data_IF_534662702587
#
_entry.id   IF_534662702587
#
_cell.length_a   1.000
_cell.length_b   1.000
_cell.length_c   1.000
_cell.angle_alpha   90.00
_cell.angle_beta   90.00
_cell.angle_gamma   90.00
#
_symmetry.space_group_name_H-M   'P 1'
#
loop_
_entity.id
_entity.type
_entity.pdbx_description
1 polymer ?
#
# COMPACT_ATOMS: atom_id res chain seq x y z
N UNK A 1 -2.39 13.73 -21.80
CA UNK A 1 -2.93 12.24 -22.75
C UNK A 1 -3.45 11.42 -21.27
N UNK A 2 -4.69 10.73 -21.65
CA UNK A 2 -5.38 10.01 -20.86
C UNK A 2 -4.39 8.70 -20.39
N UNK A 3 -4.61 8.68 -19.01
CA UNK A 3 -3.80 7.58 -19.12
C UNK A 3 -4.49 6.11 -19.23
N UNK A 4 -4.10 5.00 -20.09
CA UNK A 4 -5.12 4.03 -20.27
C UNK A 4 -5.01 3.34 -18.99
N UNK A 5 -5.78 3.50 -18.23
CA UNK A 5 -6.02 3.04 -16.97
C UNK A 5 -7.21 1.60 -17.18
N UNK A 6 -6.58 0.49 -16.46
CA UNK A 6 -7.27 -1.30 -16.58
C UNK A 6 -8.74 -0.66 -16.20
N UNK A 7 -9.74 -1.53 -16.52
CA UNK A 7 -11.18 -1.55 -16.67
C UNK A 7 -11.69 -2.98 -16.35
N UNK A 8 -12.70 -3.01 -15.49
CA UNK A 8 -12.93 -4.54 -15.09
C UNK A 8 -12.45 -4.76 -13.48
N UNK A 9 -12.27 -5.35 -13.64
CA UNK A 9 -11.39 -5.92 -12.08
C UNK A 9 -9.90 -5.72 -12.29
N UNK A 10 -9.65 -4.93 -11.46
CA UNK A 10 -8.32 -4.57 -11.11
C UNK A 10 -8.12 -4.55 -9.56
N UNK A 11 -6.65 -4.38 -9.67
CA UNK A 11 -5.73 -4.26 -8.12
C UNK A 11 -5.17 -2.97 -7.78
N UNK A 12 -6.28 -2.36 -6.88
CA UNK A 12 -5.14 -0.87 -6.24
C UNK A 12 -4.17 -0.77 -5.24
N UNK A 13 -3.05 -0.09 -5.40
CA UNK A 13 -2.14 0.19 -4.43
C UNK A 13 -1.96 1.39 -4.22
N UNK A 14 -2.20 1.17 -2.75
CA UNK A 14 -1.89 2.41 -1.83
C UNK A 14 -0.72 2.41 -1.00
N UNK A 15 -0.15 3.51 -1.24
CA UNK A 15 0.90 3.63 -0.03
C UNK A 15 1.01 5.31 0.68
N UNK A 16 1.19 5.09 1.66
CA UNK A 16 1.58 5.94 2.47
C UNK A 16 3.17 6.20 3.72
N UNK A 17 3.75 7.01 4.38
CA UNK A 17 4.39 7.22 4.57
C UNK A 17 4.59 7.42 6.06
N UNK A 18 4.76 6.39 6.74
CA UNK A 18 4.55 6.14 8.63
C UNK A 18 5.57 7.49 8.84
N UNK A 19 4.89 8.30 9.92
CA UNK A 19 5.09 9.37 10.47
C UNK A 19 5.84 10.42 9.27
N UNK A 20 5.45 10.72 8.20
CA UNK A 20 6.32 11.57 7.73
C UNK A 20 6.19 12.85 8.29
N UNK A 21 5.50 13.48 9.00
CA UNK A 21 5.60 14.73 9.65
C UNK A 21 6.74 14.73 10.61
N UNK A 22 7.01 13.64 11.60
CA UNK A 22 8.25 13.48 12.31
C UNK A 22 9.64 13.14 11.69
N UNK A 23 9.21 12.31 10.93
CA UNK A 23 10.99 12.63 9.71
C UNK A 23 10.94 13.54 9.26
N UNK A 24 10.31 14.18 8.57
CA UNK A 24 10.46 15.36 8.29
C UNK A 24 11.45 16.80 9.28
N UNK A 25 10.88 16.51 10.25
CA UNK A 25 11.65 17.28 11.83
C UNK A 25 12.93 16.62 11.94
N UNK A 26 13.06 15.24 11.92
CA UNK A 26 14.49 14.54 12.11
C UNK A 26 15.40 14.76 10.96
N UNK A 27 15.13 14.74 9.98
CA UNK A 27 15.87 14.86 8.44
C UNK A 27 16.20 16.18 8.03
N UNK A 28 14.83 17.13 8.02
CA UNK A 28 15.66 18.15 8.13
C UNK A 28 15.41 19.00 6.56
N UNK A 29 16.82 19.52 5.85
CA UNK A 29 17.12 20.09 4.80
C UNK A 29 17.15 18.34 3.96
N UNK A 30 17.60 17.05 4.30
CA UNK A 30 17.76 16.02 4.03
C UNK A 30 16.53 15.63 3.34
N UNK A 31 15.32 16.25 4.05
CA UNK A 31 13.88 15.56 4.04
C UNK A 31 13.52 15.49 2.02
N UNK A 32 13.74 16.55 1.53
CA UNK A 32 13.73 16.74 0.13
C UNK A 32 14.30 15.67 -0.26
N UNK A 33 15.61 15.53 -0.53
CA UNK A 33 16.21 14.40 -1.35
C UNK A 33 15.94 13.08 -0.72
N UNK A 34 15.78 12.66 0.88
CA UNK A 34 15.02 11.24 1.07
C UNK A 34 13.44 10.95 0.25
N UNK A 35 12.80 12.22 0.03
CA UNK A 35 11.48 11.98 -0.60
C UNK A 35 11.83 11.78 -1.99
N UNK A 36 12.77 12.59 -2.75
CA UNK A 36 12.25 12.48 -4.48
C UNK A 36 13.36 10.70 -4.46
N UNK A 37 14.40 10.16 -3.97
CA UNK A 37 14.77 8.93 -3.72
C UNK A 37 13.90 7.73 -3.34
N UNK A 38 12.60 7.93 -2.42
CA UNK A 38 11.45 7.31 -2.00
C UNK A 38 10.58 7.27 -3.51
N UNK A 39 10.35 8.07 -3.78
CA UNK A 39 9.81 8.63 -5.19
C UNK A 39 10.03 7.65 -6.46
N UNK A 40 11.61 7.82 -6.69
CA UNK A 40 12.25 7.36 -7.88
C UNK A 40 11.84 5.49 -7.62
N UNK A 41 12.17 5.34 -6.36
CA UNK A 41 12.44 4.19 -6.31
C UNK A 41 11.23 3.14 -5.79
N UNK A 42 10.26 3.60 -5.89
CA UNK A 42 8.54 3.20 -5.89
C UNK A 42 8.00 3.06 -7.31
N UNK A 43 8.44 4.45 -8.30
CA UNK A 43 7.96 4.16 -9.51
C UNK A 43 8.66 3.02 -10.29
N UNK A 44 9.90 3.00 -10.23
CA UNK A 44 10.95 2.35 -10.70
C UNK A 44 10.29 0.39 -10.16
N UNK A 45 9.68 0.14 -9.14
CA UNK A 45 9.22 -0.60 -8.93
C UNK A 45 7.81 -0.92 -9.26
N UNK A 46 7.10 -0.49 -9.11
CA UNK A 46 5.78 0.04 -10.02
C UNK A 46 5.92 -0.39 -11.47
N UNK A 47 6.73 0.65 -12.40
CA UNK A 47 7.13 0.13 -13.98
C UNK A 47 6.99 -1.15 -14.16
N UNK A 48 8.42 -1.62 -13.47
CA UNK A 48 8.77 -2.91 -13.52
C UNK A 48 7.19 -4.07 -13.68
N UNK A 49 6.32 -3.62 -12.79
CA UNK A 49 5.12 -4.41 -12.80
C UNK A 49 3.71 -4.60 -13.53
N UNK A 50 4.65 -3.64 -14.46
CA UNK A 50 3.24 -2.70 -15.61
C UNK A 50 2.02 -2.20 -14.43
N UNK A 51 2.76 -1.36 -13.36
CA UNK A 51 1.67 -0.77 -12.46
C UNK A 51 1.26 0.98 -12.99
N UNK A 52 0.23 1.02 -13.19
CA UNK A 52 0.00 2.76 -13.74
C UNK A 52 -0.70 3.60 -12.73
N UNK A 53 0.11 4.84 -12.30
CA UNK A 53 0.09 5.83 -11.63
C UNK A 53 -1.05 6.80 -11.83
N UNK A 54 -2.26 6.60 -11.09
CA UNK A 54 -3.75 7.00 -10.59
C UNK A 54 -3.27 8.36 -10.07
N UNK A 55 -2.75 8.63 -8.91
CA UNK A 55 -2.55 9.48 -8.41
C UNK A 55 -1.05 9.58 -7.47
N UNK A 56 -1.14 10.62 -7.18
CA UNK A 56 0.32 10.99 -6.34
C UNK A 56 0.00 12.32 -4.88
N UNK A 57 -0.12 12.06 -4.16
CA UNK A 57 -0.63 13.27 -2.96
C UNK A 57 0.34 13.32 -2.45
N UNK A 58 1.45 14.14 -2.19
CA UNK A 58 2.93 14.30 -1.28
C UNK A 58 3.95 13.41 -1.36
N UNK A 59 3.67 12.02 -0.02
CA UNK A 59 4.16 10.62 -0.09
C UNK A 59 3.84 10.00 -0.15
N UNK A 60 2.16 9.93 -1.30
CA UNK A 60 1.66 8.83 -1.07
C UNK A 60 1.29 8.64 -2.48
N UNK A 61 1.02 7.20 -2.91
CA UNK A 61 1.02 7.32 -4.15
C UNK A 61 -0.71 6.33 -4.42
N UNK A 62 -1.23 6.12 -5.35
CA UNK A 62 -2.41 5.61 -5.95
C UNK A 62 -2.23 4.84 -6.95
N UNK A 63 -1.97 3.41 -7.24
CA UNK A 63 -1.65 2.83 -8.34
C UNK A 63 -2.57 1.53 -8.79
N UNK A 64 -2.98 1.78 -10.28
CA UNK A 64 -3.15 0.38 -10.95
C UNK A 64 -2.97 -0.63 -11.08
N UNK A 65 -2.92 -1.47 -11.20
CA UNK A 65 -3.27 -2.76 -11.83
C UNK A 65 -3.62 -4.02 -12.64
N UNK A 66 -3.78 -4.38 -13.67
CA UNK A 66 -4.20 -5.34 -14.27
C UNK A 66 -4.86 -6.81 -13.54
N UNK A 67 -3.24 -7.35 -12.73
CA UNK A 67 -3.45 -8.46 -12.14
C UNK A 67 -2.86 -8.22 -10.78
N UNK A 68 -3.61 -8.20 -9.40
CA UNK A 68 -3.61 -8.78 -8.18
C UNK A 68 -1.60 -9.82 -7.98
N UNK A 69 -1.32 -10.39 -8.92
CA UNK A 69 0.20 -10.76 -8.92
C UNK A 69 1.17 -10.05 -8.93
N UNK A 70 0.99 -9.31 -10.04
CA UNK A 70 1.78 -8.05 -10.51
C UNK A 70 2.08 -6.80 -9.04
N UNK A 71 0.48 -6.50 -8.79
CA UNK A 71 0.52 -5.56 -7.69
C UNK A 71 1.44 -5.84 -6.45
N UNK A 72 1.24 -7.40 -6.17
CA UNK A 72 2.01 -8.16 -5.01
C UNK A 72 3.41 -8.33 -5.41
N UNK A 73 3.62 -8.23 -5.89
CA UNK A 73 5.29 -8.34 -6.93
C UNK A 73 5.69 -6.65 -6.44
N UNK A 74 5.05 -6.09 -7.33
CA UNK A 74 4.88 -4.81 -7.14
C UNK A 74 5.50 -3.86 -5.78
N UNK A 75 4.33 -4.22 -4.97
CA UNK A 75 4.66 -4.11 -3.65
C UNK A 75 6.34 -4.49 -2.65
N UNK A 76 5.95 -5.71 -3.05
CA UNK A 76 7.15 -6.35 -2.44
C UNK A 76 8.88 -5.73 -2.82
N UNK A 77 9.06 -5.69 -4.26
CA UNK A 77 9.97 -5.15 -4.69
C UNK A 77 9.95 -3.52 -4.33
N UNK A 78 9.20 -2.76 -4.49
CA UNK A 78 9.32 -1.49 -3.49
C UNK A 78 9.48 -1.77 -2.05
N UNK A 79 9.37 -1.99 -1.13
CA UNK A 79 9.59 -2.38 0.06
C UNK A 79 11.01 -2.78 0.21
N UNK A 80 11.17 -4.02 -0.67
CA UNK A 80 12.77 -4.40 -0.68
C UNK A 80 13.70 -3.23 -0.81
N UNK A 81 13.33 -2.14 -2.24
CA UNK A 81 14.41 -1.26 -2.68
C UNK A 81 14.29 -0.40 -1.25
N UNK A 82 13.21 -0.06 -0.68
CA UNK A 82 13.53 1.16 0.53
C UNK A 82 14.05 0.58 1.76
N UNK A 83 14.44 -0.79 1.83
CA UNK A 83 14.61 -0.96 3.21
C UNK A 83 16.04 -0.37 4.09
N UNK A 84 17.01 0.07 2.96
CA UNK A 84 18.28 0.21 3.75
C UNK A 84 18.27 2.23 3.83
N UNK A 85 16.74 2.66 3.51
CA UNK A 85 16.70 4.31 3.61
C UNK A 85 16.02 4.38 4.66
N UNK A 86 15.91 5.80 4.75
CA UNK A 86 15.08 6.28 6.16
C UNK A 86 13.65 6.13 6.35
N UNK A 87 12.92 5.99 4.93
CA UNK A 87 11.80 6.41 4.75
C UNK A 87 11.03 4.51 4.98
N UNK A 88 10.10 4.78 5.79
CA UNK A 88 9.41 3.44 5.89
C UNK A 88 7.87 3.54 5.42
N UNK A 89 7.52 2.95 4.59
CA UNK A 89 5.99 2.82 3.42
C UNK A 89 5.30 1.69 3.80
N UNK A 90 3.95 1.86 4.59
CA UNK A 90 2.66 0.82 4.63
C UNK A 90 2.07 0.94 3.49
N UNK A 91 1.99 0.09 2.79
CA UNK A 91 0.87 -0.53 1.69
C UNK A 91 0.08 -0.97 1.86
N UNK A 92 -1.39 -0.63 0.96
CA UNK A 92 -2.39 -1.55 1.01
C UNK A 92 -2.82 -1.76 -0.55
N UNK A 93 -3.36 -3.28 -0.29
CA UNK A 93 -3.68 -3.97 -1.65
C UNK A 93 -5.12 -4.11 -2.03
N UNK A 94 -6.05 -3.99 -2.28
CA UNK A 94 -7.36 -4.21 -2.77
C UNK A 94 -7.50 -4.48 -4.61
N UNK A 95 -8.28 -5.59 -4.76
CA UNK A 95 -8.69 -6.38 -5.39
C UNK A 95 -10.22 -5.87 -5.81
N UNK A 96 -11.02 -4.99 -6.57
CA UNK A 96 -12.49 -4.96 -7.25
C UNK A 96 -12.58 -4.57 -8.37
N UNK A 97 -13.68 -3.80 -8.65
CA UNK A 97 -14.00 -3.33 -10.34
C UNK A 97 -14.78 -1.97 -9.52
N UNK A 98 -13.77 -1.27 -9.46
CA UNK A 98 -14.34 0.36 -9.19
C UNK A 98 -14.52 1.31 -10.42
N UNK A 99 -15.55 2.09 -10.09
CA UNK A 99 -15.82 2.81 -11.95
C UNK A 99 -14.87 3.90 -12.04
N UNK A 100 -14.54 4.05 -13.14
CA UNK A 100 -13.47 4.39 -14.25
C UNK A 100 -14.22 5.71 -14.52
N UNK A 101 -13.60 7.14 -14.25
CA UNK A 101 -14.23 8.12 -14.88
C UNK A 101 -13.14 8.92 -15.37
N UNK A 102 -13.47 10.08 -16.08
CA UNK A 102 -12.21 11.17 -16.60
C UNK A 102 -11.20 11.07 -15.81
N UNK A 103 -11.62 11.46 -14.41
CA UNK A 103 -10.28 12.20 -13.52
C UNK A 103 -10.02 11.03 -12.41
N UNK A 104 -10.27 9.31 -13.14
CA UNK A 104 -9.64 8.13 -12.11
C UNK A 104 -10.80 7.23 -11.43
N UNK A 105 -10.76 6.07 -10.89
CA UNK A 105 -11.13 5.83 -10.32
C UNK A 105 -12.07 6.16 -8.72
N UNK A 106 -13.31 5.97 -8.55
CA UNK A 106 -14.11 6.52 -7.97
C UNK A 106 -14.84 5.04 -7.26
N UNK A 107 -15.45 5.55 -6.18
CA UNK A 107 -16.62 4.57 -5.43
C UNK A 107 -15.85 3.92 -3.82
N UNK A 108 -16.43 3.10 -3.60
CA UNK A 108 -16.27 1.90 -2.34
C UNK A 108 -14.82 1.70 -2.26
N UNK A 109 -14.78 1.22 -3.22
CA UNK A 109 -13.39 -0.12 -4.02
C UNK A 109 -11.84 0.52 -3.24
N UNK A 110 -12.14 2.24 -3.67
CA UNK A 110 -10.90 2.91 -3.97
C UNK A 110 -10.47 3.32 -2.09
N UNK A 111 -11.86 3.68 -1.87
CA UNK A 111 -12.02 3.51 -0.01
C UNK A 111 -11.04 2.64 0.55
N UNK A 112 -11.70 1.73 0.49
CA UNK A 112 -11.17 -0.15 0.97
C UNK A 112 -9.68 0.27 0.79
N UNK A 113 -9.47 0.79 -0.44
CA UNK A 113 -7.77 0.19 -0.70
C UNK A 113 -7.29 1.15 0.52
N UNK A 114 -7.88 2.99 0.29
CA UNK A 114 -6.65 3.33 1.06
C UNK A 114 -6.83 3.05 2.73
N UNK A 115 -8.01 2.37 3.14
CA UNK A 115 -8.08 2.32 4.19
C UNK A 115 -7.67 1.30 4.68
N UNK A 116 -7.22 0.35 4.07
CA UNK A 116 -6.43 -1.16 4.29
C UNK A 116 -5.21 -0.29 4.54
N UNK A 117 -4.61 0.50 3.24
CA UNK A 117 -2.76 0.91 3.98
C UNK A 117 -3.21 1.70 5.09
N UNK A 118 -4.10 2.38 5.36
CA UNK A 118 -4.14 3.55 6.30
C UNK A 118 -3.42 2.32 7.75
N UNK A 119 -4.33 1.58 8.21
CA UNK A 119 -3.91 0.90 9.07
C UNK A 119 -2.43 -0.12 9.29
N UNK A 120 -1.85 0.01 8.46
CA UNK A 120 -0.58 -0.91 8.24
C UNK A 120 0.32 0.14 8.84
N UNK A 121 1.71 -0.48 9.50
CA UNK A 121 2.79 -0.05 9.72
C UNK A 121 4.11 -0.27 8.64
N UNK A 122 4.87 1.09 8.70
CA UNK A 122 6.24 1.03 8.00
C UNK A 122 6.94 -0.04 7.39
N UNK A 123 7.08 -0.63 6.88
CA UNK A 123 7.53 -1.79 5.95
C UNK A 123 6.38 -3.24 5.94
N UNK A 124 4.96 -2.68 6.05
CA UNK A 124 4.27 -3.81 5.92
C UNK A 124 3.10 -3.91 4.52
N UNK A 125 2.38 -4.72 3.79
CA UNK A 125 1.93 -4.77 2.91
C UNK A 125 0.81 -5.75 3.12
N UNK A 126 -0.29 -4.64 3.70
CA UNK A 126 -1.49 -5.57 3.42
C UNK A 126 -2.67 -6.04 2.75
N UNK A 127 -2.73 -7.14 2.24
CA UNK A 127 -3.74 -7.70 1.16
C UNK A 127 -5.31 -7.47 1.86
N UNK A 128 -6.38 -7.18 1.20
CA UNK A 128 -7.57 -7.48 1.19
C UNK A 128 -8.06 -9.14 1.09
N UNK A 129 -9.47 -9.74 1.68
CA UNK A 129 -9.13 -10.92 1.32
C UNK A 129 -9.44 -11.21 -0.16
N UNK A 130 -9.99 -10.69 -1.10
CA UNK A 130 -10.17 -10.32 -2.79
C UNK A 130 -8.70 -10.64 -2.93
N UNK A 131 -8.05 -9.73 -2.93
CA UNK A 131 -6.67 -9.59 -3.07
C UNK A 131 -5.87 -11.41 -3.00
N UNK A 132 -5.64 -11.53 -1.28
CA UNK A 132 -5.34 -12.58 -1.43
C UNK A 132 -5.85 -14.24 -2.12
N UNK A 133 -7.16 -13.82 -2.36
CA UNK A 133 -7.26 -15.19 -3.15
C UNK A 133 -7.33 -15.49 -4.35
N UNK A 134 -6.69 -14.32 -4.98
CA UNK A 134 -6.12 -14.04 -6.37
C UNK A 134 -4.64 -14.48 -6.43
N UNK A 135 -3.71 -14.59 -5.40
CA UNK A 135 -2.30 -14.57 -5.07
C UNK A 135 -2.24 -15.87 -4.52
N UNK A 136 -1.01 -16.52 -5.61
CA UNK A 136 -0.11 -17.47 -4.50
C UNK A 136 1.14 -17.30 -4.19
N UNK A 137 1.09 -16.29 -2.78
CA UNK A 137 2.36 -15.76 -1.96
C UNK A 137 2.12 -16.46 -0.65
N UNK A 138 3.22 -16.29 0.05
CA UNK A 138 3.22 -16.56 1.39
C UNK A 138 2.53 -14.99 2.31
N UNK A 139 1.37 -15.60 2.32
CA UNK A 139 0.71 -14.55 3.27
C UNK A 139 0.31 -15.21 4.84
N UNK A 140 0.07 -14.18 5.70
CA UNK A 140 -0.09 -14.40 7.06
C UNK A 140 -1.75 -13.58 7.41
N UNK A 141 -2.45 -14.24 7.99
CA UNK A 141 -3.77 -14.04 8.08
C UNK A 141 -3.58 -13.37 9.35
N UNK A 142 -4.50 -11.67 9.44
CA UNK A 142 -4.15 -11.19 10.10
C UNK A 142 -5.45 -10.78 11.17
N UNK A 143 -6.79 -11.80 10.35
CA UNK A 143 -8.13 -11.53 10.87
C UNK A 143 -8.91 -10.77 10.43
N UNK A 144 -9.99 -10.43 11.16
CA UNK A 144 -11.42 -9.82 10.34
C UNK A 144 -10.99 -7.87 11.85
N UNK A 145 -10.73 -6.91 10.63
CA UNK A 145 -10.72 -6.03 11.31
C UNK A 145 -11.65 -4.69 10.81
N UNK A 146 -12.21 -3.56 12.29
CA UNK A 146 -13.43 -2.86 11.10
C UNK A 146 -12.20 -1.44 11.14
N UNK A 147 -12.33 -1.07 9.33
CA UNK A 147 -11.90 -0.19 9.34
C UNK A 147 -13.00 0.94 9.65
N UNK A 148 -11.88 2.02 9.52
CA UNK A 148 -12.82 4.00 9.75
C UNK A 148 -13.85 3.80 8.82
N UNK A 149 -14.80 4.50 8.64
CA UNK A 149 -15.94 5.10 7.97
C UNK A 149 -16.60 3.68 6.81
N UNK A 150 -16.13 2.40 6.99
CA UNK A 150 -16.58 1.16 6.29
C UNK A 150 -18.10 0.57 7.54
N UNK A 151 -18.67 0.22 6.67
CA UNK A 151 -19.66 -0.42 7.53
C UNK A 151 -19.77 -1.59 8.12
N UNK A 152 -19.35 -2.64 7.36
CA UNK A 152 -19.09 -3.83 7.55
C UNK A 152 -17.55 -4.02 7.94
N UNK A 153 -16.78 -5.07 9.23
CA UNK A 153 -15.52 -5.45 9.41
C UNK A 153 -15.03 -6.22 7.91
N UNK A 154 -13.63 -6.39 7.60
CA UNK A 154 -12.99 -6.86 6.53
C UNK A 154 -11.55 -7.21 7.22
N UNK A 155 -11.50 -8.78 6.13
CA UNK A 155 -10.54 -9.70 6.14
C UNK A 155 -9.14 -9.15 5.71
N UNK A 156 -7.77 -9.08 6.10
CA UNK A 156 -7.01 -8.90 5.56
C UNK A 156 -6.08 -9.73 5.50
N UNK A 157 -4.74 -10.02 5.07
CA UNK A 157 -3.68 -10.59 5.32
C UNK A 157 -2.06 -9.77 5.14
N UNK A 158 -1.26 -9.75 5.68
CA UNK A 158 -0.35 -9.66 5.07
C UNK A 158 0.82 -10.50 4.54
N UNK A 159 1.08 -9.97 3.51
CA UNK A 159 2.32 -10.44 2.80
C UNK A 159 3.77 -10.63 3.22
N UNK A 160 4.37 -11.91 3.54
CA UNK A 160 4.80 -12.71 4.34
C UNK A 160 6.69 -12.34 3.50
N UNK A 161 6.99 -12.27 2.19
CA UNK A 161 7.66 -12.51 1.29
C UNK A 161 8.73 -11.32 1.32
N UNK A 162 8.24 -10.65 2.56
CA UNK A 162 8.68 -9.29 2.85
C UNK A 162 9.85 -9.45 4.43
N UNK A 163 9.85 -10.45 4.67
CA UNK A 163 10.90 -10.52 6.18
C UNK A 163 12.45 -9.89 5.41
N UNK A 164 12.21 -8.92 6.22
CA UNK A 164 14.40 -8.73 6.26
C UNK A 164 14.26 -9.25 7.62
N UNK A 165 15.67 -9.68 7.55
CA UNK A 165 16.44 -10.56 8.53
C UNK A 165 16.43 -10.02 9.80
N UNK A 166 15.63 -8.82 10.15
CA UNK A 166 15.96 -8.44 11.57
C UNK A 166 14.55 -8.66 11.78
N UNK A 167 14.40 -9.79 12.88
CA UNK A 167 13.16 -9.65 13.63
C UNK A 167 12.70 -8.44 14.40
N UNK A 168 11.72 -7.67 13.70
CA UNK A 168 10.83 -7.23 14.78
C UNK A 168 9.82 -7.45 15.56
N UNK A 169 10.26 -7.83 16.60
CA UNK A 169 9.14 -8.45 17.61
C UNK A 169 8.14 -7.46 17.86
N UNK A 170 6.87 -8.07 17.37
CA UNK A 170 5.43 -6.96 16.56
C UNK A 170 4.88 -7.26 18.55
N UNK A 171 4.80 -6.25 19.08
CA UNK A 171 3.88 -6.81 20.14
C UNK A 171 2.59 -6.30 19.54
N UNK A 172 1.32 -7.37 19.89
CA UNK A 172 0.08 -7.74 19.40
C UNK A 172 -0.79 -5.94 20.14
N UNK A 173 -0.14 -5.51 20.87
CA UNK A 173 -1.02 -4.36 21.95
C UNK A 173 -0.85 -3.21 20.80
N UNK A 174 -0.91 -3.22 19.98
CA UNK A 174 -0.94 -1.60 18.79
C UNK A 174 -1.53 -1.80 17.85
N UNK A 175 -2.80 -3.08 17.91
CA UNK A 175 -3.84 -3.21 16.94
C UNK A 175 -5.07 -2.60 17.53
N UNK A 176 -5.36 -1.99 18.83
CA UNK A 176 -6.47 -1.44 19.21
C UNK A 176 -6.04 0.29 19.19
N UNK A 177 -6.86 1.04 17.99
CA UNK A 177 -7.46 1.93 18.37
C UNK A 177 -8.56 1.92 18.96
N UNK A 178 -8.82 1.85 20.13
CA UNK A 178 -10.08 2.51 20.62
C UNK A 178 -10.43 3.82 20.05
N UNK A 179 -11.48 4.08 19.26
CA UNK A 179 -11.67 5.42 19.44
C UNK A 179 -13.30 5.71 20.48
N UNK A 180 -13.60 6.81 21.25
CA UNK A 180 -14.41 7.18 21.93
C UNK A 180 -14.73 8.29 20.75
#
# INVERSE_FOLDING_TARGET
MARDLPTGVVTLLFTDVEGSTRLLHELGDDYGEALHEHRRRLRAAFAEHEGIEVDTQGDAFFVAFSRASKAVAAAADGQRALADGPIRVRMGLYTGEPRLTEEGYVGLDVHKGARIAAVGHGGQVLLSQTTRSLVDAGVRDLGVHRLKDLSAPEPFSQCESLRSTRRQSYSPACLFVEHR
#
